data_IF_597139976440
#
_entry.id   IF_597139976440
#
_cell.length_a   1.000
_cell.length_b   1.000
_cell.length_c   1.000
_cell.angle_alpha   90.00
_cell.angle_beta   90.00
_cell.angle_gamma   90.00
#
_symmetry.space_group_name_H-M   'P 1'
#
loop_
_entity.id
_entity.type
_entity.pdbx_description
1 polymer ?
#
# COMPACT_ATOMS: atom_id res chain seq x y z
N UNK A 1 -8.88 22.29 3.33
CA UNK A 1 -10.07 22.13 3.66
C UNK A 1 -11.36 22.72 3.10
N UNK A 2 -11.17 23.37 1.47
CA UNK A 2 -12.02 23.65 0.74
C UNK A 2 -12.72 22.96 0.18
N UNK A 3 -12.25 21.83 0.11
CA UNK A 3 -12.77 20.05 -1.06
C UNK A 3 -14.15 19.79 -0.16
N UNK A 4 -14.03 19.56 1.07
CA UNK A 4 -14.77 18.77 1.93
C UNK A 4 -16.44 19.42 1.92
N UNK A 5 -17.29 20.78 1.92
CA UNK A 5 -17.75 20.65 1.28
C UNK A 5 -18.29 20.85 -0.10
N UNK A 6 -17.69 21.20 -0.78
CA UNK A 6 -17.98 20.90 -2.37
C UNK A 6 -17.69 19.07 -2.44
N UNK A 7 -17.55 17.88 -1.76
CA UNK A 7 -17.64 16.58 -1.61
C UNK A 7 -18.95 16.33 -1.11
N UNK A 8 -19.17 16.74 -0.28
CA UNK A 8 -20.59 17.01 0.83
C UNK A 8 -22.00 17.09 -0.31
N UNK A 9 -22.12 18.15 -0.95
CA UNK A 9 -22.93 17.65 -1.98
C UNK A 9 -22.77 16.63 -3.14
N UNK A 10 -21.47 16.48 -3.52
CA UNK A 10 -21.69 15.29 -5.16
C UNK A 10 -21.67 13.67 -4.57
N UNK A 11 -20.43 13.90 -3.22
CA UNK A 11 -20.87 12.42 -2.42
C UNK A 11 -21.88 11.77 -2.49
N UNK A 12 -23.07 12.23 -1.99
CA UNK A 12 -24.54 11.23 -1.60
C UNK A 12 -25.17 11.02 -3.40
N UNK A 13 -24.63 11.54 -4.41
CA UNK A 13 -25.38 10.74 -5.67
C UNK A 13 -24.57 10.38 -5.87
N UNK A 14 -23.44 10.04 -5.48
CA UNK A 14 -22.14 8.82 -6.02
C UNK A 14 -22.27 8.05 -5.26
N UNK A 15 -22.58 7.73 -4.22
CA UNK A 15 -22.72 6.94 -3.37
C UNK A 15 -24.30 6.26 -3.67
N UNK A 16 -24.97 7.20 -3.88
CA UNK A 16 -26.48 6.31 -3.66
C UNK A 16 -26.24 5.30 -5.43
N UNK A 17 -25.88 6.18 -6.25
CA UNK A 17 -25.16 5.06 -7.66
C UNK A 17 -24.47 3.66 -7.75
N UNK A 18 -23.10 3.88 -6.85
CA UNK A 18 -22.55 3.24 -6.20
C UNK A 18 -23.36 1.99 -5.80
N UNK A 19 -24.27 2.44 -4.91
CA UNK A 19 -25.15 1.54 -4.04
C UNK A 19 -25.99 0.61 -5.05
N UNK A 20 -26.34 0.94 -5.41
CA UNK A 20 -27.38 0.79 -7.42
C UNK A 20 -26.71 -0.20 -8.10
N UNK A 21 -24.85 -0.02 -8.38
CA UNK A 21 -24.43 -0.70 -9.14
C UNK A 21 -24.07 -0.23 -10.40
N UNK A 22 -24.73 1.14 -10.46
CA UNK A 22 -24.57 2.07 -11.63
C UNK A 22 -23.19 3.17 -11.61
N UNK A 23 -22.32 2.33 -12.41
CA UNK A 23 -20.96 3.13 -12.50
C UNK A 23 -21.49 4.35 -13.40
N UNK A 24 -21.15 5.91 -12.25
CA UNK A 24 -21.57 7.00 -13.15
C UNK A 24 -20.05 7.45 -14.25
N UNK A 25 -20.91 7.22 -15.79
CA UNK A 25 -20.11 7.93 -17.00
C UNK A 25 -19.89 9.52 -16.65
N UNK A 26 -19.08 10.57 -16.94
CA UNK A 26 -18.79 11.48 -17.40
C UNK A 26 -19.69 11.98 -18.06
N UNK A 27 -20.40 11.41 -19.46
CA UNK A 27 -21.38 11.69 -20.08
C UNK A 27 -22.83 11.57 -19.38
N UNK A 28 -23.14 10.94 -18.51
CA UNK A 28 -24.50 10.58 -17.63
C UNK A 28 -24.63 11.47 -16.38
N UNK A 29 -23.40 11.94 -16.07
CA UNK A 29 -23.67 13.18 -14.61
C UNK A 29 -23.68 14.42 -15.25
N UNK A 30 -24.70 14.74 -14.26
CA UNK A 30 -24.83 16.28 -14.15
C UNK A 30 -23.51 16.95 -13.71
N UNK A 31 -21.89 16.49 -13.81
CA UNK A 31 -21.08 17.12 -13.12
C UNK A 31 -20.20 17.71 -14.47
N UNK A 32 -20.02 19.04 -13.77
CA UNK A 32 -19.28 19.81 -14.82
C UNK A 32 -18.05 19.28 -14.92
N UNK A 33 -16.98 19.68 -15.69
CA UNK A 33 -15.32 19.48 -15.94
C UNK A 33 -14.51 19.50 -14.29
N UNK A 34 -14.84 21.31 -14.16
CA UNK A 34 -14.35 21.29 -12.45
C UNK A 34 -14.55 19.79 -11.55
N UNK A 35 -15.73 19.61 -11.32
CA UNK A 35 -16.09 18.74 -10.25
C UNK A 35 -15.69 17.32 -10.83
N UNK A 36 -16.02 17.37 -12.06
CA UNK A 36 -15.05 15.70 -12.20
C UNK A 36 -13.76 15.32 -12.61
N UNK A 37 -13.20 16.81 -12.10
CA UNK A 37 -11.65 16.26 -12.08
C UNK A 37 -11.37 16.34 -10.54
N UNK A 38 -11.95 17.03 -9.95
CA UNK A 38 -12.05 17.25 -8.37
C UNK A 38 -11.91 15.99 -7.33
N UNK A 39 -13.52 14.77 -8.18
CA UNK A 39 -13.52 13.73 -8.33
C UNK A 39 -12.66 12.69 -8.40
N UNK A 40 -12.37 12.66 -9.22
CA UNK A 40 -10.92 11.81 -9.57
C UNK A 40 -10.01 11.89 -9.27
N UNK A 41 -9.24 13.36 -9.04
CA UNK A 41 -8.21 13.73 -8.10
C UNK A 41 -8.63 13.02 -6.35
N UNK A 42 -9.23 13.03 -5.90
CA UNK A 42 -9.92 12.88 -4.54
C UNK A 42 -9.91 11.12 -4.84
N UNK A 43 -10.59 10.52 -5.31
CA UNK A 43 -10.81 9.32 -5.50
C UNK A 43 -9.54 8.35 -5.64
N UNK A 44 -8.54 8.82 -6.84
CA UNK A 44 -7.30 8.13 -6.54
C UNK A 44 -6.36 8.77 -5.35
N UNK A 45 -6.38 9.92 -4.50
CA UNK A 45 -5.69 10.21 -3.86
C UNK A 45 -6.32 8.78 -2.22
N UNK A 46 -7.75 9.00 -2.46
CA UNK A 46 -7.87 8.15 -1.36
C UNK A 46 -7.88 6.43 -1.38
N UNK A 47 -7.80 6.10 -2.99
CA UNK A 47 -7.40 4.74 -3.05
C UNK A 47 -5.91 4.78 -2.32
N UNK A 48 -5.22 5.90 -2.65
CA UNK A 48 -3.60 5.98 -2.17
C UNK A 48 -2.89 5.65 -0.51
N UNK A 49 -4.29 6.86 -0.05
CA UNK A 49 -4.40 6.73 1.34
C UNK A 49 -4.88 4.93 2.07
N UNK A 50 -5.65 4.60 1.37
CA UNK A 50 -6.00 3.26 1.49
C UNK A 50 -5.12 2.29 1.81
N UNK A 51 -4.10 2.52 0.76
CA UNK A 51 -3.16 1.25 1.10
C UNK A 51 -2.11 1.47 2.22
N UNK A 52 -1.77 2.97 2.23
CA UNK A 52 -1.01 3.61 3.48
C UNK A 52 -1.83 2.49 4.98
N UNK A 53 -3.15 2.97 5.20
CA UNK A 53 -3.85 2.36 6.24
C UNK A 53 -3.26 0.85 6.29
N UNK A 54 -3.33 0.31 4.53
CA UNK A 54 -3.02 -1.29 4.89
C UNK A 54 -2.07 -1.47 5.49
N UNK A 55 -0.50 -0.58 5.22
CA UNK A 55 0.33 -1.02 5.82
C UNK A 55 0.90 -0.80 7.22
N UNK A 56 -0.28 0.63 7.73
CA UNK A 56 -0.06 0.22 9.36
C UNK A 56 -0.71 -0.57 10.10
N UNK A 57 -1.78 -1.33 9.53
CA UNK A 57 -2.17 -2.75 9.78
C UNK A 57 -1.79 -4.01 10.01
N UNK A 58 -0.97 -3.95 9.09
CA UNK A 58 0.03 -5.11 8.74
C UNK A 58 1.15 -5.04 9.92
N UNK A 59 1.54 -4.04 10.06
CA UNK A 59 2.61 -3.82 11.00
C UNK A 59 1.88 -3.91 12.53
N UNK A 60 0.77 -3.50 12.74
CA UNK A 60 0.05 -3.26 14.13
C UNK A 60 -0.59 -4.98 14.01
N UNK A 61 -0.93 -5.73 13.16
CA UNK A 61 -1.15 -7.02 13.67
C UNK A 61 0.34 -8.12 13.50
N UNK A 62 1.46 -7.79 12.99
CA UNK A 62 2.51 -8.23 13.52
C UNK A 62 2.96 -8.10 14.90
N UNK A 63 2.74 -7.15 15.44
CA UNK A 63 2.92 -6.75 16.73
C UNK A 63 1.89 -7.73 17.64
N UNK A 64 0.71 -8.09 17.34
CA UNK A 64 0.10 -8.08 18.38
C UNK A 64 -0.70 -9.73 17.53
N UNK A 65 0.36 -11.00 18.15
CA UNK A 65 -0.17 -12.25 17.75
C UNK A 65 -1.56 -12.59 18.50
N UNK A 66 -2.91 -12.60 18.21
CA UNK A 66 -3.99 -13.04 19.16
C UNK A 66 -3.85 -14.40 19.84
N UNK A 67 -4.15 -14.75 20.73
CA UNK A 67 -3.53 -15.66 21.50
C UNK A 67 -3.84 -17.23 21.32
N UNK A 68 -2.44 -17.67 21.17
CA UNK A 68 -1.91 -19.13 20.20
C UNK A 68 -2.91 -20.36 20.44
N UNK A 69 -3.50 -20.57 21.64
CA UNK A 69 -4.07 -21.33 21.81
C UNK A 69 -5.48 -21.58 20.91
N UNK A 70 -6.11 -20.42 20.62
CA UNK A 70 -7.56 -20.24 19.51
C UNK A 70 -6.84 -20.65 18.15
N UNK A 71 -6.10 -19.22 17.44
CA UNK A 71 -5.42 -19.91 16.24
C UNK A 71 -5.35 -21.04 16.03
N UNK A 72 -4.08 -21.54 16.89
CA UNK A 72 -2.85 -22.72 16.53
C UNK A 72 -3.97 -24.15 16.60
N UNK A 73 -5.07 -23.80 17.77
CA UNK A 73 -5.95 -25.41 17.44
C UNK A 73 -6.42 -25.28 16.18
N UNK A 74 -7.57 -24.09 16.23
CA UNK A 74 -8.88 -24.10 15.58
C UNK A 74 -8.22 -23.97 13.84
N UNK A 75 -7.47 -23.34 13.95
CA UNK A 75 -6.85 -22.98 12.33
C UNK A 75 -5.70 -23.31 11.95
N UNK A 76 -4.63 -24.08 12.80
CA UNK A 76 -3.28 -24.31 12.58
C UNK A 76 -2.37 -23.14 11.99
N UNK A 77 -2.67 -21.99 12.53
CA UNK A 77 -1.91 -21.14 11.75
C UNK A 77 -0.79 -21.11 13.21
N UNK A 78 0.34 -20.88 13.09
CA UNK A 78 1.05 -20.56 13.95
C UNK A 78 1.79 -19.49 14.05
N UNK A 79 2.58 -19.15 15.20
CA UNK A 79 3.24 -17.60 15.24
C UNK A 79 3.69 -16.86 13.69
N UNK A 80 4.96 -18.26 13.49
CA UNK A 80 5.33 -18.07 12.46
C UNK A 80 4.96 -17.40 10.76
N UNK A 81 3.47 -18.59 10.86
CA UNK A 81 2.42 -18.35 9.45
C UNK A 81 2.00 -16.82 9.47
N UNK A 82 1.72 -16.67 10.67
CA UNK A 82 1.10 -15.37 11.18
C UNK A 82 2.06 -13.94 10.89
N UNK A 83 3.03 -13.98 10.89
CA UNK A 83 4.13 -12.98 11.14
C UNK A 83 4.73 -13.05 9.61
N UNK A 84 4.71 -13.92 8.78
CA UNK A 84 5.03 -14.30 7.22
C UNK A 84 3.54 -13.77 6.37
N UNK A 85 2.44 -14.14 6.83
CA UNK A 85 1.25 -13.42 6.18
C UNK A 85 1.15 -11.61 6.66
N UNK A 86 1.66 -11.56 7.12
CA UNK A 86 1.78 -9.89 7.61
C UNK A 86 2.76 -8.89 6.90
N UNK A 87 3.78 -9.67 6.95
CA UNK A 87 4.89 -8.91 6.35
C UNK A 87 4.89 -9.84 4.94
N UNK A 88 4.41 -10.72 4.25
CA UNK A 88 4.24 -10.47 2.85
C UNK A 88 2.90 -9.46 2.35
N UNK A 89 1.82 -9.53 3.40
CA UNK A 89 0.77 -8.44 2.55
C UNK A 89 1.53 -6.72 3.22
N UNK A 90 2.15 -6.43 4.20
CA UNK A 90 3.26 -5.24 3.99
C UNK A 90 3.98 -4.80 2.76
N UNK A 91 4.35 -6.10 2.18
CA UNK A 91 5.52 -5.69 1.01
C UNK A 91 4.84 -5.63 0.01
N UNK A 92 3.68 -6.52 0.04
CA UNK A 92 2.65 -6.10 -1.69
C UNK A 92 1.96 -4.46 -1.21
N UNK A 93 1.85 -4.16 -0.31
CA UNK A 93 1.12 -2.81 0.07
C UNK A 93 2.34 -1.69 -0.76
N UNK A 94 3.24 -1.82 0.01
CA UNK A 94 4.31 -1.06 -0.11
C UNK A 94 4.69 -0.46 -1.54
N UNK A 95 4.54 -2.08 -2.34
CA UNK A 95 5.50 -1.65 -3.81
C UNK A 95 3.65 -1.45 -4.57
N UNK A 96 2.64 -1.41 -3.86
CA UNK A 96 1.46 -1.22 -4.83
C UNK A 96 1.37 0.53 -4.87
N UNK A 97 1.84 1.20 -3.63
CA UNK A 97 2.10 2.49 -3.19
C UNK A 97 2.64 3.49 -4.55
N UNK A 98 3.55 2.57 -5.02
CA UNK A 98 4.30 2.96 -6.40
C UNK A 98 3.12 3.45 -7.55
N UNK A 99 2.32 2.01 -7.81
CA UNK A 99 1.46 2.24 -9.01
C UNK A 99 -0.22 3.25 -8.32
N UNK A 100 -0.26 3.36 -7.05
CA UNK A 100 -1.69 3.88 -6.90
C UNK A 100 -0.88 5.61 -6.86
N UNK A 101 0.31 5.66 -6.50
CA UNK A 101 0.94 7.25 -7.06
C UNK A 101 1.16 7.49 -8.09
N UNK A 102 1.82 7.09 -9.26
CA UNK A 102 1.73 6.71 -10.64
C UNK A 102 0.18 7.07 -11.02
N UNK A 103 -0.80 6.53 -10.65
CA UNK A 103 -2.35 6.94 -11.47
C UNK A 103 -2.62 8.05 -10.22
N UNK A 104 -2.79 8.67 -9.29
CA UNK A 104 -3.04 10.06 -8.69
C UNK A 104 -2.15 10.91 -9.49
N UNK A 105 -0.96 10.74 -9.83
CA UNK A 105 -0.24 11.84 -10.85
C UNK A 105 -0.69 11.76 -12.62
N UNK A 106 -1.41 10.56 -12.84
CA UNK A 106 -1.79 10.96 -14.21
C UNK A 106 -3.65 11.98 -14.03
N UNK A 107 -4.32 11.80 -12.50
CA UNK A 107 -5.34 12.24 -12.36
C UNK A 107 -4.78 14.01 -12.21
N UNK A 108 -3.93 14.61 -11.45
CA UNK A 108 -3.81 15.79 -11.02
C UNK A 108 -2.88 16.01 -12.16
N UNK A 109 -2.32 15.81 -13.32
CA UNK A 109 -1.67 16.48 -14.07
C UNK A 109 -2.59 16.46 -15.64
N UNK A 110 -3.90 15.49 -15.40
CA UNK A 110 -4.41 15.47 -16.38
C UNK A 110 -3.70 14.72 -17.72
N UNK A 111 -3.43 13.72 -17.77
CA UNK A 111 -2.67 13.40 -18.58
C UNK A 111 -3.60 12.37 -19.44
N UNK A 112 -4.92 12.06 -18.67
CA UNK A 112 -5.86 11.37 -19.29
C UNK A 112 -5.66 9.66 -20.08
N UNK A 113 -4.69 9.49 -19.16
CA UNK A 113 -4.77 7.57 -19.24
C UNK A 113 -5.51 6.45 -18.40
N UNK A 114 -6.13 5.71 -19.17
CA UNK A 114 -6.37 4.61 -18.29
C UNK A 114 -5.93 4.22 -17.34
N UNK A 115 -5.88 3.55 -16.08
CA UNK A 115 -5.62 3.20 -14.97
C UNK A 115 -4.34 2.33 -15.47
N UNK A 116 -4.32 1.25 -16.15
CA UNK A 116 -3.86 -0.54 -16.69
C UNK A 116 -2.80 0.41 -17.77
N UNK A 117 -2.82 1.65 -17.94
CA UNK A 117 -1.83 1.97 -18.50
C UNK A 117 -0.86 3.39 -18.17
N UNK A 118 -1.36 3.66 -16.61
CA UNK A 118 -0.47 4.12 -15.84
C UNK A 118 0.92 3.68 -15.02
N UNK A 119 1.82 3.22 -16.29
CA UNK A 119 3.13 2.30 -16.17
C UNK A 119 4.14 3.27 -15.85
N UNK A 120 5.17 2.95 -15.06
CA UNK A 120 6.22 3.93 -14.73
C UNK A 120 6.91 4.45 -15.85
N UNK A 121 7.37 3.55 -17.39
CA UNK A 121 7.44 3.90 -18.35
C UNK A 121 6.80 5.24 -18.69
N UNK A 122 5.79 5.15 -18.81
CA UNK A 122 4.84 6.29 -19.64
C UNK A 122 4.45 7.66 -18.91
N UNK A 123 4.64 7.35 -17.31
CA UNK A 123 3.93 8.74 -16.39
C UNK A 123 5.39 9.27 -16.49
N UNK A 124 6.33 8.63 -16.12
CA UNK A 124 7.76 9.21 -16.35
C UNK A 124 8.74 10.23 -17.43
N UNK A 125 7.97 9.60 -18.28
CA UNK A 125 8.12 10.31 -19.79
C UNK A 125 7.07 11.04 -20.29
N UNK A 126 6.46 11.13 -19.54
CA UNK A 126 5.35 11.98 -19.82
C UNK A 126 5.75 13.74 -20.14
N UNK A 127 5.46 14.40 -21.35
CA UNK A 127 5.76 15.64 -21.41
C UNK A 127 5.67 17.02 -20.03
N UNK A 128 4.65 16.58 -19.32
CA UNK A 128 3.81 17.79 -18.56
C UNK A 128 4.59 17.04 -17.19
N UNK A 129 5.35 15.93 -16.67
CA UNK A 129 5.80 15.25 -15.55
C UNK A 129 7.12 15.81 -15.78
N UNK A 130 7.74 15.48 -16.79
CA UNK A 130 8.92 15.65 -17.26
C UNK A 130 9.51 17.38 -17.10
N UNK A 131 8.58 17.92 -17.76
CA UNK A 131 8.75 19.40 -17.91
C UNK A 131 9.09 19.96 -16.65
N UNK A 132 8.26 19.93 -15.69
CA UNK A 132 8.44 20.69 -14.17
C UNK A 132 9.29 19.64 -13.37
N UNK A 133 10.00 18.83 -13.88
CA UNK A 133 10.90 17.96 -12.88
C UNK A 133 10.55 17.17 -11.71
N UNK A 134 8.64 16.62 -11.77
CA UNK A 134 8.39 16.03 -10.81
C UNK A 134 8.72 14.16 -11.08
N UNK A 135 8.76 14.00 -12.95
CA UNK A 135 9.81 12.69 -12.68
C UNK A 135 10.70 12.30 -11.65
N UNK A 136 11.87 13.59 -11.35
CA UNK A 136 12.65 13.17 -9.83
C UNK A 136 12.09 12.59 -9.09
N UNK A 137 11.14 13.06 -8.45
CA UNK A 137 10.42 12.59 -7.32
C UNK A 137 9.90 11.64 -7.55
N UNK A 138 8.86 11.05 -8.53
CA UNK A 138 8.25 9.82 -8.96
C UNK A 138 9.64 8.47 -8.39
N UNK A 139 10.71 8.89 -9.48
CA UNK A 139 12.09 7.91 -9.31
C UNK A 139 12.83 7.81 -8.04
N UNK A 140 12.96 9.20 -7.29
CA UNK A 140 13.39 8.61 -6.00
C UNK A 140 12.24 7.92 -4.99
N UNK A 141 10.97 7.95 -5.16
CA UNK A 141 9.44 6.93 -4.75
C UNK A 141 9.59 5.45 -4.93
N UNK A 142 10.01 5.36 -6.63
CA UNK A 142 9.91 4.16 -7.13
C UNK A 142 11.12 3.34 -6.55
N UNK A 143 12.51 4.07 -6.49
CA UNK A 143 13.35 3.17 -5.51
C UNK A 143 12.97 2.80 -4.16
N UNK A 144 12.84 3.54 -3.47
CA UNK A 144 12.12 3.07 -1.82
C UNK A 144 11.47 2.01 -1.93
N UNK A 145 10.30 2.73 -2.75
CA UNK A 145 9.10 0.91 -3.02
C UNK A 145 9.95 -0.30 -3.91
N UNK A 146 10.51 -0.01 -4.51
CA UNK A 146 10.92 -1.00 -5.68
C UNK A 146 11.29 -2.15 -4.41
N UNK A 147 12.13 -1.97 -3.65
CA UNK A 147 12.92 -2.70 -3.22
C UNK A 147 12.43 -4.24 -2.76
N UNK A 148 10.72 -4.52 -2.43
CA UNK A 148 10.45 -5.98 -2.27
C UNK A 148 9.33 -6.35 -3.89
N UNK A 149 9.78 -5.52 -4.95
CA UNK A 149 9.18 -5.99 -5.92
C UNK A 149 9.50 -7.56 -6.57
N UNK A 150 10.75 -7.65 -6.60
CA UNK A 150 10.75 -8.81 -7.01
C UNK A 150 10.10 -9.92 -6.48
N UNK A 151 10.42 -9.75 -4.80
CA UNK A 151 10.08 -10.88 -4.16
C UNK A 151 8.55 -10.78 -3.70
N UNK A 152 7.76 -9.83 -4.11
CA UNK A 152 6.10 -9.62 -4.71
C UNK A 152 5.81 -10.30 -5.68
N UNK A 153 6.70 -9.84 -6.39
CA UNK A 153 6.27 -10.53 -7.83
C UNK A 153 6.43 -12.28 -7.97
N UNK A 154 7.49 -12.72 -7.06
CA UNK A 154 7.16 -14.30 -7.08
C UNK A 154 6.59 -14.53 -6.63
N UNK A 155 5.89 -14.14 -5.28
CA UNK A 155 5.05 -14.79 -4.13
C UNK A 155 4.21 -14.77 -4.80
N UNK A 156 3.52 -13.63 -5.84
CA UNK A 156 2.21 -13.74 -6.27
C UNK A 156 1.85 -14.92 -7.60
N UNK A 157 2.72 -14.48 -8.14
CA UNK A 157 3.00 -15.45 -9.62
C UNK A 157 2.94 -16.45 -9.55
N UNK A 158 4.17 -17.03 -8.51
CA UNK A 158 4.67 -18.57 -8.80
C UNK A 158 4.41 -19.23 -7.86
N UNK A 159 4.17 -18.78 -6.83
CA UNK A 159 3.61 -19.56 -5.83
C UNK A 159 4.95 -20.62 -5.03
N UNK A 160 5.97 -20.44 -5.62
CA UNK A 160 7.59 -20.63 -4.98
C UNK A 160 8.14 -19.53 -4.53
N UNK A 161 7.67 -18.49 -3.67
CA UNK A 161 8.24 -17.54 -2.89
C UNK A 161 9.63 -17.71 -2.16
N UNK A 162 10.50 -16.76 -2.03
CA UNK A 162 10.66 -17.08 -0.73
C UNK A 162 10.14 -16.92 0.69
N UNK A 163 10.48 -17.92 1.44
CA UNK A 163 9.80 -17.41 2.68
C UNK A 163 10.10 -16.32 3.79
N UNK A 164 9.97 -15.89 4.48
CA UNK A 164 10.18 -14.57 5.10
C UNK A 164 11.63 -14.38 5.66
N UNK A 165 11.80 -15.79 6.11
CA UNK A 165 13.48 -15.67 6.61
C UNK A 165 14.50 -15.58 5.68
N UNK A 166 13.88 -16.38 4.32
CA UNK A 166 14.51 -15.82 3.03
C UNK A 166 14.80 -14.55 2.60
N UNK A 167 13.80 -13.65 2.64
CA UNK A 167 13.92 -12.21 2.61
C UNK A 167 14.29 -11.67 3.34
N UNK A 168 14.32 -11.58 4.65
CA UNK A 168 14.97 -11.02 5.89
C UNK A 168 16.51 -11.37 6.14
N UNK A 169 17.09 -12.65 5.41
CA UNK A 169 17.89 -13.29 5.60
C UNK A 169 18.22 -13.35 7.42
N UNK A 170 17.14 -14.20 8.07
CA UNK A 170 17.23 -14.14 9.14
C UNK A 170 17.60 -15.32 9.57
N UNK A 171 18.93 -16.59 10.16
CA UNK A 171 18.57 -17.70 10.47
C UNK A 171 17.78 -17.87 11.85
N UNK A 172 17.68 -16.83 13.16
CA UNK A 172 16.62 -17.30 14.11
C UNK A 172 15.09 -17.63 13.12
N UNK A 173 14.64 -16.75 12.15
CA UNK A 173 13.02 -17.02 11.46
C UNK A 173 13.61 -18.09 10.61
N UNK A 174 14.54 -18.70 10.11
CA UNK A 174 14.66 -20.11 9.77
C UNK A 174 14.87 -20.96 10.41
N UNK A 175 15.01 -20.87 12.02
CA UNK A 175 14.95 -21.83 12.98
C UNK A 175 13.45 -21.87 13.51
N UNK A 176 12.88 -20.92 13.67
CA UNK A 176 11.30 -20.60 13.90
C UNK A 176 10.62 -21.19 13.24
N UNK A 177 10.43 -21.06 12.29
CA UNK A 177 9.93 -21.95 10.43
C UNK A 177 9.77 -23.61 11.10
N UNK A 178 11.35 -23.80 11.16
CA UNK A 178 11.39 -25.44 11.17
C UNK A 178 10.88 -25.98 13.05
N UNK A 179 10.67 -25.17 13.53
CA UNK A 179 9.88 -25.19 15.04
C UNK A 179 8.68 -25.16 14.96
N UNK A 180 7.95 -24.39 14.42
CA UNK A 180 6.46 -24.11 13.54
C UNK A 180 6.12 -25.29 13.41
N UNK A 181 6.70 -25.63 12.29
CA UNK A 181 6.40 -27.45 11.40
C UNK A 181 6.80 -28.34 12.32
N UNK A 182 7.16 -28.67 13.39
CA UNK A 182 7.37 -29.36 14.10
C UNK A 182 6.39 -29.12 14.72
N UNK A 183 6.06 -28.26 15.92
CA UNK A 183 4.48 -28.18 16.45
C UNK A 183 3.67 -28.44 15.71
N UNK A 184 3.06 -28.20 14.74
CA UNK A 184 2.06 -28.82 13.89
C UNK A 184 2.15 -30.44 13.67
N UNK A 185 2.78 -30.56 13.43
CA UNK A 185 3.18 -32.14 13.83
C UNK A 185 3.22 -33.12 15.35
N UNK A 186 3.49 -32.29 16.24
CA UNK A 186 3.01 -32.58 17.78
C UNK A 186 4.46 -33.16 17.89
N UNK A 187 5.55 -32.87 17.58
CA UNK A 187 6.84 -32.80 18.13
C UNK A 187 7.21 -31.78 19.03
N UNK A 188 7.36 -32.14 20.27
CA UNK A 188 7.97 -30.87 21.27
C UNK A 188 9.31 -31.17 21.38
N UNK A 189 9.56 -29.83 21.12
CA UNK A 189 11.32 -30.40 20.65
C UNK A 189 11.63 -29.40 21.46
N UNK A 190 11.12 -27.99 21.82
CA UNK A 190 11.67 -26.93 22.73
C UNK A 190 10.96 -26.69 23.78
N UNK A 191 11.40 -25.83 24.88
CA UNK A 191 10.38 -25.13 25.69
C UNK A 191 9.32 -23.99 25.18
N UNK A 192 8.49 -23.73 25.64
CA UNK A 192 7.74 -22.80 25.09
C UNK A 192 8.11 -21.27 25.51
N UNK A 193 9.03 -20.91 26.21
CA UNK A 193 9.14 -19.93 26.70
C UNK A 193 10.50 -19.53 25.77
N UNK A 194 11.24 -20.46 25.48
CA UNK A 194 12.46 -20.15 24.58
C UNK A 194 12.11 -19.84 23.28
N UNK A 195 10.69 -20.54 22.57
CA UNK A 195 10.10 -19.99 21.29
C UNK A 195 9.63 -18.97 21.48
N UNK A 196 8.83 -18.80 22.21
CA UNK A 196 7.94 -17.29 22.60
C UNK A 196 9.16 -16.07 23.03
N UNK A 197 10.56 -16.45 23.47
CA UNK A 197 11.29 -15.34 23.24
C UNK A 197 11.90 -14.84 21.97
N UNK A 198 11.97 -16.01 20.93
CA UNK A 198 12.76 -15.97 19.64
C UNK A 198 11.95 -15.32 18.64
N UNK A 199 10.68 -15.63 19.01
CA UNK A 199 9.73 -15.05 18.22
C UNK A 199 9.27 -13.41 18.51
N UNK A 200 9.14 -12.91 19.49
CA UNK A 200 9.33 -11.58 20.45
C UNK A 200 10.48 -10.96 20.19
N UNK A 201 11.95 -11.32 19.61
CA UNK A 201 12.98 -10.43 19.11
C UNK A 201 12.98 -10.09 17.64
N UNK A 202 12.54 -11.42 17.12
CA UNK A 202 12.04 -11.25 15.37
C UNK A 202 10.92 -10.36 14.88
N UNK A 203 9.79 -10.27 15.48
CA UNK A 203 8.85 -9.30 15.77
C UNK A 203 9.57 -7.72 15.92
N UNK A 204 10.20 -7.75 16.98
CA UNK A 204 11.03 -6.09 17.16
C UNK A 204 11.63 -5.89 16.04
N UNK A 205 12.61 -6.75 15.50
CA UNK A 205 13.66 -6.38 14.36
C UNK A 205 12.80 -6.24 13.28
N UNK A 206 11.72 -7.10 12.73
CA UNK A 206 10.65 -6.80 11.48
C UNK A 206 9.78 -5.29 11.56
N UNK A 207 9.36 -5.21 13.05
CA UNK A 207 8.70 -4.19 13.57
C UNK A 207 9.83 -2.60 13.22
N UNK A 208 11.07 -2.74 13.58
CA UNK A 208 11.84 -1.79 13.18
C UNK A 208 12.24 -1.55 12.04
N UNK A 209 12.54 -2.50 11.08
CA UNK A 209 12.76 -2.44 9.49
C UNK A 209 11.41 -1.53 9.13
N UNK A 210 10.16 -2.45 9.24
CA UNK A 210 9.46 -1.95 8.84
C UNK A 210 8.38 0.19 8.96
N UNK A 211 9.17 0.74 10.53
CA UNK A 211 9.60 1.38 11.14
C UNK A 211 10.20 2.32 10.05
N UNK A 212 11.51 1.79 9.89
CA UNK A 212 12.28 2.93 9.12
C UNK A 212 12.14 3.24 7.53
N UNK A 213 11.35 2.12 7.04
CA UNK A 213 10.62 2.32 5.58
C UNK A 213 9.43 3.13 5.43
N UNK A 214 8.64 2.92 6.43
CA UNK A 214 7.25 3.80 6.81
C UNK A 214 7.91 5.60 6.71
N UNK A 215 8.87 5.76 7.76
CA UNK A 215 9.44 7.51 7.81
C UNK A 215 9.98 7.18 6.31
N UNK A 216 11.14 6.63 6.04
CA UNK A 216 11.25 7.27 4.66
C UNK A 216 9.92 7.28 3.83
N UNK A 217 8.96 6.42 3.36
CA UNK A 217 8.12 6.17 2.80
C UNK A 217 7.20 7.95 3.15
N UNK A 218 6.99 8.10 3.92
CA UNK A 218 6.51 9.31 4.41
C UNK A 218 7.22 10.43 4.24
N UNK A 219 8.25 10.99 4.66
CA UNK A 219 8.98 12.31 3.76
C UNK A 219 8.72 12.16 2.57
N UNK A 220 9.10 11.39 1.93
CA UNK A 220 8.79 11.82 0.50
C UNK A 220 7.79 11.67 0.13
N UNK A 221 6.58 10.96 0.34
CA UNK A 221 5.47 11.55 0.14
C UNK A 221 4.71 13.04 0.44
N UNK A 222 5.79 13.40 1.86
CA UNK A 222 5.27 14.85 2.11
C UNK A 222 5.81 15.75 1.19
N UNK A 223 7.08 15.51 0.64
CA UNK A 223 7.89 16.24 -0.66
C UNK A 223 7.01 16.23 -2.00
N UNK A 224 6.11 15.20 -2.41
CA UNK A 224 5.57 14.59 -3.70
C UNK A 224 3.91 15.44 -3.41
N UNK A 225 3.36 15.10 -2.27
CA UNK A 225 2.14 16.06 -1.92
C UNK A 225 2.41 17.17 -2.26
N UNK A 226 3.58 17.69 -1.44
CA UNK A 226 3.69 19.80 -1.27
C UNK A 226 3.63 20.05 -2.90
N UNK A 227 4.18 18.86 -3.77
CA UNK A 227 4.48 19.13 -5.20
C UNK A 227 3.13 19.04 -5.86
N UNK A 228 2.30 18.07 -6.05
CA UNK A 228 1.06 17.88 -6.32
C UNK A 228 0.38 18.76 -5.93
N UNK A 229 0.42 19.35 -4.88
CA UNK A 229 -0.90 20.33 -3.99
C UNK A 229 -0.87 21.70 -5.06
N UNK A 230 0.37 22.12 -5.67
CA UNK A 230 1.07 22.96 -6.30
C UNK A 230 0.23 23.19 -7.41
N UNK A 231 0.36 21.70 -8.55
CA UNK A 231 0.38 21.38 -9.85
C UNK A 231 -1.22 21.50 -9.64
N UNK A 232 -2.15 20.55 -9.02
CA UNK A 232 -3.34 21.28 -8.60
C UNK A 232 -4.03 21.93 -8.64
N UNK A 233 -3.68 22.81 -7.48
CA UNK A 233 -4.33 24.42 -7.71
C UNK A 233 -3.91 25.18 -9.04
N UNK A 234 -3.08 24.98 -9.67
CA UNK A 234 -2.60 25.59 -11.11
C UNK A 234 -3.64 25.39 -12.06
N UNK A 235 -4.06 24.07 -12.05
CA UNK A 235 -4.81 23.19 -13.27
C UNK A 235 -6.59 22.87 -13.05
N UNK A 236 -6.32 23.49 -11.89
CA UNK A 236 -7.86 23.75 -11.14
C UNK A 236 -8.91 24.82 -12.00
N UNK A 237 -10.08 24.24 -13.02
CA UNK A 237 -10.53 24.83 -13.66
C UNK A 237 -11.15 25.90 -12.46
N UNK A 238 -11.42 27.19 -13.22
CA UNK A 238 -11.99 28.80 -11.92
C UNK A 238 -13.26 27.98 -12.27
N UNK A 239 -13.83 28.54 -10.60
CA UNK A 239 -14.97 28.16 -10.72
C UNK A 239 -16.16 29.36 -11.36
N UNK A 240 -16.55 29.79 -12.73
CA UNK A 240 -17.13 30.82 -12.86
C UNK A 240 -17.97 30.42 -12.45
N UNK A 241 -18.12 31.85 -10.95
CA UNK A 241 -19.44 31.78 -10.01
C UNK A 241 -20.45 32.57 -10.58
#
# INVERSE_FOLDING_TARGET
DDIKPQLDKIYPEVLKRAEDGDWISKSESKMGDADWYRYDVFSKQTALISVLDRIVYAHAFLQKFPSPRTFEKEYEITQYIWIEYHFFHYMVNVVSLFDCLLILTNAVFRIGLKERACKPDTILKNHWVWQVGFDKYLKKFESITNKYKETRNIHLHRGKGKNIAQVLNSDNLSFLGMVSFLQLHKDEFLPKDIIDAGYKEEVVEISNRIEADCHEIEDQLSEIFSFLIKIYLNKRPEINT
#
